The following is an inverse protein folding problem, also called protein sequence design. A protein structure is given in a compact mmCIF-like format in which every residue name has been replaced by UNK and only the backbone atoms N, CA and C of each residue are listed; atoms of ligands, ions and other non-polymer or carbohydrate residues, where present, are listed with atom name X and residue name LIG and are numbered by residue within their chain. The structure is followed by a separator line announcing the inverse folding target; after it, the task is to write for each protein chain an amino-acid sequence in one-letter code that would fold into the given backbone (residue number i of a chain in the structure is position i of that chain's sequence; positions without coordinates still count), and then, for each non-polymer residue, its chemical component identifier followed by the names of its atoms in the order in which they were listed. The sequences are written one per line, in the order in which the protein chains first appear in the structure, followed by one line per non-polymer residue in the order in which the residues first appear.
data_IF_968427185112
#
_entry.id   IF_968427185112
#
_cell.length_a   1.000
_cell.length_b   1.000
_cell.length_c   1.000
_cell.angle_alpha   90.00
_cell.angle_beta   90.00
_cell.angle_gamma   90.00
#
_symmetry.space_group_name_H-M   'P 1'
#
loop_
_entity.id
_entity.type
_entity.pdbx_description
1 polymer ?
#
# COMPACT_ATOMS: atom_id res chain seq x y z
N UNK A 1 6.32 -8.55 21.70
CA UNK A 1 4.84 -8.20 21.09
C UNK A 1 4.49 -8.94 19.64
N UNK A 2 4.13 -9.89 19.47
CA UNK A 2 3.82 -10.60 17.86
C UNK A 2 2.67 -9.91 17.67
N UNK A 3 2.91 -9.03 16.95
CA UNK A 3 1.93 -8.04 15.96
C UNK A 3 1.36 -9.64 14.60
N UNK A 4 0.93 -10.87 15.21
CA UNK A 4 0.10 -11.71 14.19
C UNK A 4 -1.51 -11.23 14.09
N UNK A 5 -1.77 -10.45 12.78
CA UNK A 5 -2.94 -10.18 12.66
C UNK A 5 -3.77 -11.02 12.56
N UNK A 6 -5.41 -10.96 13.08
CA UNK A 6 -5.84 -12.22 12.88
C UNK A 6 -6.10 -13.12 12.17
N UNK A 7 -6.13 -14.31 11.68
CA UNK A 7 -6.25 -15.37 10.17
C UNK A 7 -7.79 -14.84 10.32
N UNK A 8 -7.92 -14.60 9.23
CA UNK A 8 -9.74 -14.60 8.40
C UNK A 8 -9.50 -15.97 7.70
N UNK A 9 -9.97 -17.01 8.60
CA UNK A 9 -10.73 -18.17 8.38
C UNK A 9 -12.21 -18.31 7.83
N UNK A 10 -12.68 -18.04 6.71
CA UNK A 10 -14.14 -17.93 5.98
C UNK A 10 -14.53 -18.31 4.95
N UNK A 11 -14.17 -19.61 4.27
CA UNK A 11 -14.53 -19.86 3.25
C UNK A 11 -13.84 -19.46 2.06
N UNK A 12 -13.67 -20.79 1.34
CA UNK A 12 -12.82 -20.99 -0.06
C UNK A 12 -12.80 -20.41 -1.15
N UNK A 13 -12.15 -19.29 -1.14
CA UNK A 13 -11.12 -18.94 -1.96
C UNK A 13 -10.12 -18.14 -0.47
N UNK A 14 -9.23 -19.62 -0.31
CA UNK A 14 -7.74 -18.80 0.11
C UNK A 14 -7.12 -17.57 -1.03
N UNK A 15 -7.26 -16.89 -0.13
CA UNK A 15 -6.30 -15.63 0.26
C UNK A 15 -5.41 -16.25 0.76
N UNK A 16 -4.08 -17.02 -0.03
CA UNK A 16 -3.12 -17.63 0.57
C UNK A 16 -2.32 -15.61 1.24
N UNK A 17 -2.46 -16.39 2.32
CA UNK A 17 -1.42 -14.98 2.84
C UNK A 17 -0.45 -15.13 2.32
N UNK A 18 0.47 -14.27 1.26
CA UNK A 18 1.65 -14.41 0.80
C UNK A 18 2.56 -14.09 1.98
N UNK A 19 2.80 -14.91 2.51
CA UNK A 19 4.25 -14.43 3.81
C UNK A 19 5.40 -13.80 3.08
N UNK A 20 5.81 -12.82 3.74
CA UNK A 20 6.66 -11.89 3.27
C UNK A 20 8.03 -12.90 3.28
N UNK A 21 8.60 -13.02 2.05
CA UNK A 21 9.53 -13.44 1.91
C UNK A 21 11.18 -12.97 2.52
N UNK A 22 10.48 -11.06 3.26
CA UNK A 22 11.70 -10.25 3.81
C UNK A 22 11.17 -10.77 5.98
N UNK A 23 12.39 -10.92 6.27
CA UNK A 23 11.95 -10.50 7.80
C UNK A 23 11.92 -9.31 8.21
N UNK A 24 11.75 -9.09 9.67
CA UNK A 24 11.02 -7.83 9.87
C UNK A 24 13.15 -7.13 9.85
N UNK A 25 13.77 -7.86 9.86
CA UNK A 25 15.41 -7.06 10.18
C UNK A 25 15.78 -6.81 9.05
N UNK A 26 15.70 -7.46 7.78
CA UNK A 26 15.39 -6.98 6.36
C UNK A 26 14.73 -5.78 6.18
N UNK A 27 13.89 -5.79 6.89
CA UNK A 27 12.78 -4.53 5.76
C UNK A 27 13.30 -3.54 6.77
N UNK A 28 13.94 -3.20 8.04
CA UNK A 28 14.50 -2.17 8.86
C UNK A 28 15.91 -1.73 8.67
N UNK A 29 16.86 -2.68 7.89
CA UNK A 29 18.35 -3.01 7.64
C UNK A 29 18.58 -1.35 7.48
N UNK A 30 17.79 -0.52 6.89
CA UNK A 30 17.97 0.95 6.45
C UNK A 30 18.73 1.05 4.56
N UNK A 31 18.37 -0.41 4.38
CA UNK A 31 18.49 -0.43 2.64
C UNK A 31 17.32 -0.73 2.25
N UNK A 32 16.61 -0.15 1.03
CA UNK A 32 15.48 -0.63 0.16
C UNK A 32 15.78 -1.24 -0.68
N UNK A 33 15.39 -2.26 -0.89
CA UNK A 33 15.30 -3.44 -2.05
C UNK A 33 14.03 -3.09 -2.88
N UNK A 34 13.96 -3.12 -4.15
CA UNK A 34 12.80 -2.76 -5.12
C UNK A 34 11.60 -3.73 -4.87
N UNK A 35 12.14 -5.38 -4.41
CA UNK A 35 11.04 -6.13 -4.37
C UNK A 35 10.32 -5.80 -2.63
N UNK A 36 10.85 -5.11 -1.77
CA UNK A 36 10.39 -5.10 -0.24
C UNK A 36 9.62 -3.91 -0.19
N UNK A 37 9.48 -3.18 -1.26
CA UNK A 37 8.58 -1.81 -1.27
C UNK A 37 6.67 -2.47 -0.77
N UNK A 38 6.23 -3.76 -1.63
CA UNK A 38 5.00 -3.65 -1.68
C UNK A 38 5.06 -4.59 0.26
N UNK A 39 5.48 -4.95 0.55
CA UNK A 39 5.73 -5.61 2.10
C UNK A 39 5.82 -4.18 3.24
N UNK A 40 6.82 -3.50 2.45
CA UNK A 40 6.83 -2.21 3.57
C UNK A 40 5.58 -1.59 3.55
N UNK A 41 5.47 -1.73 2.42
CA UNK A 41 3.59 -0.71 2.60
C UNK A 41 2.88 -1.00 3.40
N UNK A 42 2.84 -3.09 3.26
CA UNK A 42 1.86 -3.31 3.87
C UNK A 42 1.81 -3.59 5.85
N UNK A 43 3.09 -3.09 6.02
CA UNK A 43 3.93 -3.51 7.41
C UNK A 43 3.53 -1.97 8.15
N UNK A 44 4.12 -0.59 7.46
CA UNK A 44 3.98 0.68 7.59
C UNK A 44 3.81 1.51 7.10
N UNK A 45 2.87 1.54 5.61
CA UNK A 45 2.49 2.37 5.33
C UNK A 45 0.94 2.98 6.33
N UNK A 46 0.97 4.37 7.01
CA UNK A 46 -0.06 4.64 7.50
C UNK A 46 -2.06 4.85 7.06
N UNK A 47 -1.19 4.89 5.44
CA UNK A 47 -2.67 5.34 4.85
C UNK A 47 -3.27 3.40 4.47
N UNK A 48 -2.24 2.86 4.27
CA UNK A 48 -2.82 1.36 4.42
C UNK A 48 -3.19 0.91 5.57
N UNK A 49 -2.39 1.30 6.58
CA UNK A 49 -2.56 0.53 8.12
C UNK A 49 -4.15 0.93 8.44
N UNK A 50 -4.37 2.64 8.21
CA UNK A 50 -5.37 3.05 8.90
C UNK A 50 -6.86 2.45 8.09
N UNK A 51 -6.58 1.98 6.38
CA UNK A 51 -7.17 1.45 5.94
C UNK A 51 -7.86 -0.02 6.34
N UNK A 52 -6.64 -0.75 6.47
CA UNK A 52 -7.03 -2.19 6.81
C UNK A 52 -8.04 -2.27 8.43
N UNK A 53 -7.56 -1.06 9.39
CA UNK A 53 -8.05 -1.05 10.39
C UNK A 53 -9.88 -0.72 10.46
N UNK A 54 -10.12 0.35 9.72
CA UNK A 54 -11.64 0.94 9.51
C UNK A 54 -12.01 -0.35 8.95
N UNK A 55 -11.72 -1.06 7.88
CA UNK A 55 -12.01 -2.09 7.16
C UNK A 55 -12.50 -3.28 8.11
N UNK A 56 -11.51 -3.73 8.90
CA UNK A 56 -11.78 -4.55 10.25
C UNK A 56 -12.70 -4.27 11.34
N UNK A 57 -12.38 -2.88 11.44
CA UNK A 57 -13.67 -2.54 12.42
C UNK A 57 -15.02 -2.54 11.81
N UNK A 58 -15.32 -2.71 10.30
CA UNK A 58 -16.78 -2.78 10.04
C UNK A 58 -17.13 -4.44 9.81
N UNK A 59 -15.78 -4.48 9.40
CA UNK A 59 -15.91 -6.59 10.09
C UNK A 59 -16.31 -6.96 11.28
N UNK A 60 -16.17 -5.97 12.14
CA UNK A 60 -16.83 -6.50 13.72
C UNK A 60 -18.06 -6.64 13.64
N UNK A 61 -19.11 -6.19 12.41
CA UNK A 61 -20.47 -6.32 12.34
C UNK A 61 -21.00 -8.02 11.68
N UNK A 62 -19.60 -8.39 11.77
CA UNK A 62 -19.38 -10.20 12.60
C UNK A 62 -18.58 -10.75 13.21
N UNK A 63 -18.76 -9.92 14.09
CA UNK A 63 -18.94 -9.86 15.86
C UNK A 63 -20.56 -9.97 16.17
N UNK A 64 -21.08 -8.63 15.89
CA UNK A 64 -22.44 -8.87 16.18
C UNK A 64 -23.16 -9.81 14.93
N UNK A 65 -22.76 -10.41 14.11
CA UNK A 65 -23.54 -11.79 13.88
C UNK A 65 -23.24 -13.14 13.80
N UNK A 66 -22.21 -13.36 14.51
CA UNK A 66 -21.51 -14.16 15.52
C UNK A 66 -22.33 -14.06 17.24
N UNK A 67 -22.92 -13.13 17.60
CA UNK A 67 -23.12 -12.87 18.47
C UNK A 67 -25.19 -13.27 18.27
N UNK A 68 -25.49 -12.61 17.11
CA UNK A 68 -26.99 -13.24 17.03
C UNK A 68 -26.81 -14.73 16.90
N UNK A 69 -25.77 -15.03 16.63
CA UNK A 69 -25.73 -16.63 15.96
C UNK A 69 -25.77 -17.68 17.80
N UNK A 70 -24.66 -16.86 18.66
CA UNK A 70 -24.71 -16.97 19.72
C UNK A 70 -25.96 -17.39 20.65
N UNK A 71 -26.68 -16.04 20.52
CA UNK A 71 -28.08 -15.97 21.35
C UNK A 71 -29.12 -16.79 20.40
N UNK A 72 -29.22 -16.95 19.36
CA UNK A 72 -29.98 -18.09 18.39
C UNK A 72 -29.64 -19.53 19.48
N UNK A 73 -28.71 -19.96 19.42
CA UNK A 73 -27.88 -20.88 20.06
C UNK A 73 -28.34 -20.73 21.39
N UNK A 74 -28.67 -20.06 22.39
CA UNK A 74 -28.99 -20.07 23.47
C UNK A 74 -30.47 -20.05 23.80
N UNK A 75 -31.32 -19.62 22.89
CA UNK A 75 -33.32 -19.75 22.86
C UNK A 75 -32.67 -21.28 22.21
N UNK A 76 -32.24 -21.34 21.50
CA UNK A 76 -32.74 -23.11 21.34
C UNK A 76 -32.59 -23.96 22.36
N UNK A 77 -31.52 -23.65 22.81
CA UNK A 77 -31.13 -24.74 24.37
C UNK A 77 -32.12 -24.11 25.37
N UNK A 78 -32.60 -23.03 25.14
CA UNK A 78 -33.65 -22.99 26.46
C UNK A 78 -35.21 -23.84 25.86
N UNK A 79 -35.17 -24.02 24.92
CA UNK A 79 -36.01 -24.48 23.50
C UNK A 79 -36.16 -26.20 24.12
N UNK A 80 -35.13 -26.15 24.11
CA UNK A 80 -34.60 -27.95 24.67
C UNK A 80 -35.23 -28.60 25.88
N UNK A 81 -34.63 -27.40 26.72
CA UNK A 81 -35.35 -27.82 28.27
C UNK A 81 -36.62 -27.68 28.36
N UNK A 82 -37.12 -26.84 27.62
CA UNK A 82 -38.71 -27.38 27.97
C UNK A 82 -39.33 -28.07 27.35
N UNK A 83 -38.73 -29.20 26.36
CA UNK A 83 -39.17 -30.54 25.53
C UNK A 83 -39.72 -31.50 26.41
N UNK A 84 -40.74 -31.72 26.98
CA UNK A 84 -40.86 -33.10 27.28
C UNK A 84 -42.11 -33.74 26.91
N UNK A 85 -42.20 -34.79 26.79
CA UNK A 85 -43.41 -35.92 26.16
C UNK A 85 -44.51 -35.47 26.42
N UNK A 86 -44.59 -35.10 27.79
CA UNK A 86 -46.26 -34.17 28.23
C UNK A 86 -46.49 -32.75 27.87
N UNK A 87 -45.97 -31.92 26.84
CA UNK A 87 -46.02 -30.88 27.22
C UNK A 87 -47.13 -30.32 27.06
N UNK A 88 -47.53 -29.54 28.07
CA UNK A 88 -49.05 -28.32 27.89
C UNK A 88 -49.13 -27.64 26.78
N UNK A 89 -50.49 -27.22 26.46
CA UNK A 89 -50.57 -26.42 25.25
C UNK A 89 -49.66 -24.64 25.36
N UNK A 90 -49.35 -24.44 26.73
CA UNK A 90 -48.73 -23.51 26.80
C UNK A 90 -46.80 -23.27 27.04
N UNK A 91 -46.90 -24.52 27.07
CA UNK A 91 -45.18 -25.08 27.30
C UNK A 91 -45.04 -25.29 25.98
N UNK A 92 -46.02 -25.65 25.04
CA UNK A 92 -45.55 -25.84 23.24
C UNK A 92 -45.54 -24.79 22.81
N UNK A 93 -46.06 -23.68 22.83
CA UNK A 93 -46.41 -22.41 22.49
C UNK A 93 -45.36 -21.68 22.64
N UNK A 94 -44.56 -21.77 23.94
CA UNK A 94 -43.16 -21.19 24.38
C UNK A 94 -42.43 -21.69 23.55
N UNK A 95 -42.18 -23.53 23.67
CA UNK A 95 -41.09 -23.97 22.90
C UNK A 95 -41.00 -23.79 21.40
N UNK A 96 -42.62 -23.53 20.21
CA UNK A 96 -42.18 -22.76 19.12
C UNK A 96 -42.15 -21.74 19.25
N UNK A 97 -42.21 -20.65 20.27
CA UNK A 97 -41.69 -19.56 19.94
C UNK A 97 -40.13 -19.27 19.99
N UNK A 98 -39.29 -20.02 21.04
CA UNK A 98 -37.92 -19.99 21.22
C UNK A 98 -37.22 -20.13 19.74
N UNK A 99 -38.00 -21.51 19.16
CA UNK A 99 -37.25 -21.71 17.65
C UNK A 99 -37.71 -20.86 16.65
N UNK A 100 -38.92 -20.28 16.52
CA UNK A 100 -38.91 -19.36 15.38
C UNK A 100 -38.04 -18.37 15.75
N UNK A 101 -37.77 -17.46 16.64
CA UNK A 101 -36.68 -16.45 17.20
C UNK A 101 -35.81 -17.33 17.11
N UNK A 102 -35.31 -18.17 17.39
CA UNK A 102 -33.42 -18.37 17.33
C UNK A 102 -33.51 -18.50 15.46
N UNK A 103 -34.69 -18.86 14.81
CA UNK A 103 -34.88 -18.81 13.22
C UNK A 103 -34.33 -18.00 12.67
N UNK A 104 -34.84 -16.75 13.16
CA UNK A 104 -34.45 -15.42 12.81
C UNK A 104 -33.51 -14.90 13.00
N UNK A 105 -33.06 -14.88 14.47
CA UNK A 105 -31.65 -14.05 14.28
C UNK A 105 -30.50 -15.23 13.70
N UNK A 106 -31.08 -16.26 13.59
CA UNK A 106 -29.79 -16.83 12.53
C UNK A 106 -30.18 -16.41 11.18
N UNK A 107 -30.86 -15.60 10.63
CA UNK A 107 -31.32 -15.18 9.61
C UNK A 107 -30.45 -14.06 9.24
N UNK A 108 -30.67 -13.07 10.48
CA UNK A 108 -30.27 -12.05 10.33
C UNK A 108 -28.56 -12.11 10.62
N UNK A 109 -28.11 -12.75 11.37
CA UNK A 109 -26.71 -13.41 11.61
C UNK A 109 -25.89 -13.73 10.37
N UNK A 110 -27.07 -14.45 9.85
CA UNK A 110 -25.97 -14.90 8.70
C UNK A 110 -26.49 -13.70 7.65
N UNK A 111 -26.98 -12.84 7.22
CA UNK A 111 -26.76 -11.95 6.76
C UNK A 111 -25.92 -11.12 7.31
N UNK A 112 -25.52 -10.68 8.41
CA UNK A 112 -24.30 -9.23 8.64
C UNK A 112 -22.92 -10.36 8.40
N UNK A 113 -22.86 -11.59 8.03
CA UNK A 113 -21.92 -12.34 8.52
C UNK A 113 -21.79 -12.62 6.85
N UNK A 114 -22.15 -11.88 6.12
CA UNK A 114 -21.75 -12.33 4.36
C UNK A 114 -20.64 -12.56 3.88
N UNK A 115 -20.16 -13.23 3.09
CA UNK A 115 -19.26 -13.75 2.42
C UNK A 115 -18.78 -12.64 1.53
N UNK A 116 -19.45 -11.59 1.22
CA UNK A 116 -18.96 -10.91 -0.10
C UNK A 116 -18.11 -9.82 0.51
N UNK A 117 -18.86 -8.88 1.69
CA UNK A 117 -17.87 -8.36 2.40
C UNK A 117 -16.92 -8.42 2.95
N UNK A 118 -16.19 -9.63 3.11
CA UNK A 118 -14.59 -9.82 2.87
C UNK A 118 -14.34 -9.97 1.38
N UNK A 119 -14.92 -10.31 0.65
CA UNK A 119 -13.73 -10.31 -0.68
C UNK A 119 -14.16 -8.70 -1.14
N UNK A 120 -15.14 -8.24 -1.24
CA UNK A 120 -15.09 -6.76 -1.48
C UNK A 120 -14.05 -5.85 -0.68
N UNK A 121 -13.31 -6.03 0.84
CA UNK A 121 -12.66 -5.37 1.40
C UNK A 121 -11.00 -5.86 1.14
N UNK A 122 -11.01 -7.06 1.32
CA UNK A 122 -9.79 -7.73 0.38
C UNK A 122 -9.24 -7.16 -0.99
N UNK A 123 -10.38 -7.20 -1.87
CA UNK A 123 -10.19 -6.83 -3.15
C UNK A 123 -9.82 -5.06 -2.93
N UNK A 124 -10.28 -4.17 -1.82
CA UNK A 124 -10.31 -2.87 -1.96
C UNK A 124 -8.64 -2.67 -1.32
N UNK A 125 -8.20 -3.15 -0.34
CA UNK A 125 -7.15 -3.71 0.01
C UNK A 125 -6.15 -3.85 -0.81
N UNK A 126 -5.97 -4.80 -1.50
CA UNK A 126 -5.00 -5.13 -2.85
C UNK A 126 -4.99 -3.98 -3.69
N UNK A 127 -5.93 -3.37 -3.92
CA UNK A 127 -5.90 -2.21 -5.06
C UNK A 127 -5.31 -1.20 -4.06
N UNK A 128 -5.83 -0.89 -3.39
CA UNK A 128 -4.59 0.18 -2.53
C UNK A 128 -3.49 -0.22 -2.34
N UNK A 129 -2.93 -1.06 -1.65
CA UNK A 129 -1.94 -1.77 -2.00
C UNK A 129 -1.07 -1.43 -3.28
N UNK A 130 -1.68 -2.09 -4.31
CA UNK A 130 -1.17 -2.19 -5.86
C UNK A 130 -1.07 -0.60 -6.23
N UNK A 131 -1.72 0.35 -6.36
CA UNK A 131 -1.64 1.99 -6.06
C UNK A 131 -0.64 2.27 -5.30
N UNK A 132 0.15 2.12 -4.04
CA UNK A 132 0.90 3.16 -3.61
C UNK A 132 1.81 2.23 -3.60
N UNK A 133 2.26 1.16 -3.95
CA UNK A 133 3.22 0.14 -4.96
C UNK A 133 4.01 0.74 -6.32
N UNK A 134 2.74 1.15 -7.27
CA UNK A 134 2.87 2.03 -8.09
C UNK A 134 3.86 3.13 -7.86
N UNK A 135 3.14 3.87 -7.13
CA UNK A 135 3.70 5.41 -6.75
C UNK A 135 4.62 5.21 -5.92
N UNK A 136 5.32 4.60 -5.40
CA UNK A 136 6.84 4.59 -5.03
C UNK A 136 7.88 3.90 -5.77
N UNK A 137 7.57 2.92 -6.90
CA UNK A 137 7.94 2.64 -7.79
C UNK A 137 8.30 4.10 -8.97
N UNK A 138 7.25 4.54 -9.07
CA UNK A 138 7.44 5.49 -10.32
C UNK A 138 8.41 6.94 -9.75
N UNK A 139 8.25 7.03 -8.32
CA UNK A 139 8.98 8.07 -7.48
C UNK A 139 10.24 7.36 -7.51
N UNK A 140 10.85 6.09 -7.34
CA UNK A 140 11.79 5.41 -7.53
C UNK A 140 12.73 5.94 -8.61
N UNK A 141 12.07 5.72 -9.60
CA UNK A 141 12.73 6.04 -11.14
C UNK A 141 13.25 7.34 -11.25
N UNK A 142 11.79 8.15 -11.05
CA UNK A 142 12.37 9.54 -11.01
C UNK A 142 13.48 10.25 -9.97
N UNK A 143 13.54 9.29 -8.59
CA UNK A 143 14.94 9.63 -7.88
C UNK A 143 16.05 9.17 -8.61
N UNK A 144 16.50 8.55 -9.17
CA UNK A 144 17.24 7.55 -10.30
C UNK A 144 17.56 8.40 -11.08
N UNK A 145 16.47 8.66 -12.18
CA UNK A 145 16.60 9.73 -12.95
C UNK A 145 17.55 11.49 -12.42
N UNK A 146 16.73 11.83 -11.83
CA UNK A 146 17.54 13.03 -11.34
C UNK A 146 18.60 12.77 -10.64
N UNK A 147 19.50 11.86 -9.75
CA UNK A 147 20.43 11.70 -9.50
C UNK A 147 21.67 12.43 -10.60
N UNK A 148 21.55 11.82 -11.72
CA UNK A 148 22.66 12.36 -12.86
C UNK A 148 22.65 13.91 -12.95
N UNK A 149 21.55 13.90 -12.91
CA UNK A 149 21.36 15.75 -13.59
C UNK A 149 22.19 16.14 -11.70
N UNK A 150 21.90 15.78 -10.44
CA UNK A 150 22.56 16.74 -9.93
C UNK A 150 23.76 16.19 -9.71
N UNK A 151 24.59 15.18 -9.68
CA UNK A 151 26.04 15.23 -10.54
C UNK A 151 26.39 16.29 -11.44
N UNK A 152 25.86 16.17 -12.92
CA UNK A 152 25.94 17.08 -13.27
C UNK A 152 26.12 18.58 -13.23
N UNK A 153 24.89 18.72 -12.15
CA UNK A 153 24.63 20.28 -11.67
C UNK A 153 26.29 20.61 -10.81
N UNK A 154 26.49 19.55 -9.91
CA UNK A 154 27.47 19.94 -9.25
C UNK A 154 28.91 20.06 -9.85
N UNK A 155 29.14 19.07 -11.03
CA UNK A 155 30.63 19.37 -11.69
C UNK A 155 30.34 20.68 -12.18
N UNK A 156 29.20 21.13 -12.60
CA UNK A 156 29.24 22.55 -13.24
C UNK A 156 29.46 23.86 -12.01
N UNK A 157 29.28 23.42 -11.15
CA UNK A 157 29.73 23.96 -10.11
C UNK A 157 30.76 24.28 -10.12
N UNK A 158 31.74 22.82 -10.17
CA UNK A 158 33.32 23.14 -10.00
C UNK A 158 33.62 24.06 -11.61
N UNK A 159 33.35 23.53 -11.84
CA UNK A 159 34.40 23.84 -13.39
C UNK A 159 33.82 25.13 -13.20
N UNK A 160 32.48 26.43 -12.69
CA UNK A 160 32.64 27.96 -12.79
C UNK A 160 33.38 28.28 -11.80
N UNK A 161 33.64 27.48 -10.48
CA UNK A 161 34.47 28.03 -9.65
C UNK A 161 35.89 28.17 -10.68
N UNK A 162 36.00 27.16 -10.61
CA UNK A 162 37.49 27.24 -11.35
C UNK A 162 37.87 28.13 -12.47
N UNK A 163 36.94 28.35 -13.21
CA UNK A 163 36.84 29.74 -13.98
C UNK A 163 36.57 31.28 -13.51
N UNK A 164 36.31 30.96 -12.20
CA UNK A 164 35.93 32.48 -11.64
C UNK A 164 37.42 32.99 -10.57
N UNK A 165 38.15 31.78 -10.10
CA UNK A 165 39.50 31.75 -9.52
C UNK A 165 40.12 31.99 -10.66
N UNK A 166 40.14 31.73 -12.12
CA UNK A 166 41.09 31.81 -12.72
C UNK A 166 41.16 33.38 -13.27
N UNK A 167 39.91 33.77 -13.78
CA UNK A 167 39.32 35.49 -13.86
C UNK A 167 39.66 36.12 -12.52
N UNK A 168 39.93 35.69 -11.47
CA UNK A 168 40.66 36.58 -10.47
C UNK A 168 41.82 36.79 -10.47
N UNK A 169 43.01 35.90 -10.68
CA UNK A 169 44.27 35.64 -10.93
C UNK A 169 44.21 36.37 -12.19
N UNK A 170 43.68 36.18 -13.31
CA UNK A 170 43.99 36.35 -14.64
C UNK A 170 44.05 38.61 -14.29
N UNK A 171 43.15 38.82 -13.26
CA UNK A 171 42.08 40.21 -13.45
C UNK A 171 44.08 40.89 -11.91
N UNK A 172 44.49 40.50 -11.30
CA UNK A 172 45.18 40.59 -10.35
C UNK A 172 46.76 40.77 -11.40
N UNK A 173 46.70 39.89 -12.43
CA UNK A 173 48.14 40.19 -13.31
C UNK A 173 47.48 41.04 -14.29
N UNK A 174 46.72 41.91 -14.05
CA UNK A 174 46.41 43.09 -15.46
C UNK A 174 46.06 42.81 -16.43
N UNK A 175 45.31 41.28 -16.34
CA UNK A 175 45.12 40.14 -17.55
C UNK A 175 43.63 39.96 -18.24
N UNK A 176 42.83 40.02 -17.42
CA UNK A 176 41.46 40.50 -17.32
C UNK A 176 40.76 41.41 -16.81
N UNK A 177 39.76 41.80 -16.96
CA UNK A 177 38.79 43.27 -16.68
C UNK A 177 37.89 42.77 -16.04
N UNK A 178 37.39 43.85 -14.81
CA UNK A 178 36.37 43.61 -13.76
C UNK A 178 35.21 43.35 -14.28
N UNK A 179 35.34 43.38 -15.86
CA UNK A 179 33.52 43.03 -16.31
C UNK A 179 33.82 41.28 -16.45
N UNK A 180 35.24 40.86 -16.93
CA UNK A 180 35.39 39.19 -16.67
C UNK A 180 35.24 38.68 -15.78
N UNK A 181 35.51 39.02 -14.40
CA UNK A 181 35.67 38.36 -12.72
C UNK A 181 34.22 38.43 -12.69
N UNK A 182 32.85 39.81 -13.02
CA UNK A 182 32.05 39.83 -12.17
C UNK A 182 30.86 38.56 -13.48
N UNK A 183 31.38 38.01 -14.36
CA UNK A 183 30.42 37.78 -15.30
C UNK A 183 31.13 36.19 -15.09
N UNK A 184 31.95 36.06 -14.50
CA UNK A 184 32.64 34.69 -14.28
C UNK A 184 31.89 34.79 -12.54
N UNK A 185 31.84 35.16 -11.90
CA UNK A 185 31.20 35.47 -10.16
C UNK A 185 29.26 35.17 -10.61
N UNK A 186 29.48 35.40 -11.54
CA UNK A 186 27.40 35.51 -11.83
C UNK A 186 27.11 34.17 -12.18
N UNK A 187 28.24 33.30 -13.20
CA UNK A 187 27.92 32.01 -13.78
C UNK A 187 28.10 31.24 -12.71
N UNK A 188 29.24 31.22 -11.79
CA UNK A 188 29.37 30.56 -10.60
C UNK A 188 28.00 30.56 -9.51
N UNK A 189 27.56 31.84 -9.19
CA UNK A 189 26.39 32.25 -8.53
C UNK A 189 24.95 31.30 -8.99
N UNK A 190 24.88 31.26 -10.43
CA UNK A 190 23.56 31.01 -11.13
C UNK A 190 24.15 29.31 -11.32
N UNK A 191 25.38 28.54 -11.34
CA UNK A 191 25.44 27.30 -11.27
C UNK A 191 24.97 26.48 -9.99
N UNK A 192 25.55 27.03 -8.61
CA UNK A 192 25.09 27.40 -7.35
C UNK A 192 23.43 27.24 -7.12
N UNK A 193 23.30 27.86 -7.61
CA UNK A 193 21.51 27.90 -7.22
C UNK A 193 20.80 26.57 -8.20
N UNK A 194 21.42 26.70 -9.36
CA UNK A 194 20.51 25.25 -10.24
C UNK A 194 21.41 23.68 -9.60
N UNK A 195 22.39 23.59 -9.13
CA UNK A 195 22.92 23.12 -8.30
C UNK A 195 22.08 22.31 -6.52
N UNK A 196 21.92 23.61 -5.72
CA UNK A 196 21.08 23.35 -4.92
C UNK A 196 19.37 23.34 -5.49
N UNK A 197 18.92 23.77 -6.33
CA UNK A 197 17.85 23.15 -6.98
C UNK A 197 17.21 22.08 -7.07
N UNK A 198 18.28 21.12 -7.89
CA UNK A 198 18.38 19.93 -8.07
C UNK A 198 18.56 19.21 -6.99
N UNK A 199 19.86 18.99 -6.08
CA UNK A 199 19.67 18.98 -4.76
C UNK A 199 18.51 18.54 -3.69
N UNK A 200 17.44 19.93 -3.57
CA UNK A 200 16.44 20.00 -3.01
C UNK A 200 15.32 19.12 -3.74
N UNK A 201 15.12 18.77 -5.41
CA UNK A 201 14.30 18.33 -6.10
C UNK A 201 14.60 16.82 -5.46
N UNK A 202 15.61 16.20 -5.74
CA UNK A 202 16.11 14.43 -5.30
C UNK A 202 15.71 14.34 -4.04
N UNK A 203 16.06 15.83 -2.62
CA UNK A 203 15.84 14.91 -1.31
C UNK A 203 14.47 14.83 -1.14
N UNK A 204 13.56 16.17 -1.93
CA UNK A 204 12.29 16.01 -1.48
C UNK A 204 11.50 14.87 -1.99
N UNK A 205 12.13 13.78 -3.51
CA UNK A 205 11.82 13.01 -4.03
C UNK A 205 12.17 11.80 -2.75
N UNK A 206 13.37 11.76 -1.91
CA UNK A 206 13.62 11.08 -1.31
C UNK A 206 12.39 10.94 -0.29
N UNK A 207 12.30 12.00 0.34
CA UNK A 207 11.48 12.38 1.78
C UNK A 207 9.83 11.54 1.42
N UNK A 208 9.51 12.03 -0.13
CA UNK A 208 8.48 11.19 -0.53
C UNK A 208 8.37 9.92 -0.36
N UNK A 209 9.04 9.31 -1.07
CA UNK A 209 9.54 8.08 -1.00
C UNK A 209 9.42 7.31 0.76
N UNK A 210 10.42 8.21 1.43
CA UNK A 210 10.96 7.71 2.97
C UNK A 210 9.25 7.71 3.55
N UNK A 211 8.28 8.91 3.60
CA UNK A 211 7.02 8.87 4.12
C UNK A 211 6.09 7.67 3.50
N UNK A 212 6.15 7.75 2.06
CA UNK A 212 5.02 6.54 1.90
C UNK A 212 5.70 4.99 2.30
N UNK A 213 6.67 4.88 2.78
CA UNK A 213 6.81 3.75 3.41
C UNK A 213 6.82 3.74 4.65
N UNK A 214 6.77 4.39 5.44
CA UNK A 214 6.68 4.31 6.85
C UNK A 214 7.77 4.70 7.51
N UNK A 215 8.95 5.36 6.66
CA UNK A 215 10.13 5.88 7.39
C UNK A 215 9.44 7.28 7.63
N UNK A 216 10.58 7.66 8.63
CA UNK A 216 10.90 9.30 8.87
C UNK A 216 11.27 9.49 7.64
N UNK A 217 10.90 11.00 8.01
CA UNK A 217 11.28 11.87 6.40
C UNK A 217 13.08 12.53 6.66
N UNK A 218 13.92 12.36 7.03
CA UNK A 218 15.04 12.47 7.76
C UNK A 218 15.98 10.97 7.76
N UNK A 219 15.20 9.48 7.58
CA UNK A 219 15.72 8.52 7.55
C UNK A 219 17.01 8.13 7.03
N UNK A 220 18.34 7.60 7.69
CA UNK A 220 19.37 6.86 6.67
C UNK A 220 18.95 6.19 5.61
N UNK A 221 18.04 5.98 5.07
CA UNK A 221 18.01 4.96 4.03
C UNK A 221 18.13 5.25 2.68
N UNK A 222 19.12 3.95 2.19
CA UNK A 222 19.87 4.13 1.17
C UNK A 222 18.79 2.77 -0.04
N UNK A 223 18.51 3.72 -1.11
CA UNK A 223 18.01 3.04 -2.00
C UNK A 223 19.14 2.08 -3.20
N UNK A 224 18.27 0.97 -3.06
CA UNK A 224 19.10 0.21 -4.25
C UNK A 224 19.08 0.43 -5.42
N UNK A 225 19.33 -0.02 -6.37
CA UNK A 225 19.10 0.10 -7.82
C UNK A 225 17.66 -0.92 -8.38
N UNK A 226 17.07 0.18 -8.92
CA UNK A 226 16.05 -0.36 -9.94
C UNK A 226 16.11 -1.49 -10.41
N UNK A 227 15.64 -2.61 -10.94
CA UNK A 227 15.99 -4.10 -11.32
C UNK A 227 15.86 -3.27 -13.23
N UNK A 228 16.50 -3.71 -13.76
CA UNK A 228 16.75 -3.59 -15.44
C UNK A 228 15.89 -4.39 -16.10
N UNK A 229 14.74 -4.25 -16.38
CA UNK A 229 13.82 -5.17 -18.09
C UNK A 229 14.71 -6.44 -18.38
N UNK A 230 14.57 -6.96 -17.52
CA UNK A 230 15.11 -9.13 -18.62
C UNK A 230 14.10 -8.60 -20.14
N UNK A 231 15.27 -8.33 -21.25
CA UNK A 231 14.92 -8.39 -22.36
C UNK A 231 14.58 -9.87 -22.57
N UNK A 232 14.89 -11.15 -22.53
CA UNK A 232 14.65 -12.05 -22.61
C UNK A 232 12.97 -12.43 -22.37
N UNK A 233 12.53 -11.88 -20.95
CA UNK A 233 11.54 -12.22 -20.55
C UNK A 233 10.69 -11.58 -21.05
N UNK A 234 10.74 -9.96 -21.62
CA UNK A 234 10.23 -9.11 -22.64
C UNK A 234 10.23 -9.85 -23.97
N UNK A 235 10.84 -10.06 -24.41
CA UNK A 235 10.45 -10.89 -26.09
C UNK A 235 9.82 -12.27 -25.90
N UNK A 236 9.43 -13.07 -24.49
CA UNK A 236 8.76 -13.76 -24.50
C UNK A 236 6.98 -13.69 -23.94
N UNK A 237 6.68 -12.36 -23.56
CA UNK A 237 5.72 -11.63 -23.24
C UNK A 237 4.33 -11.59 -24.32
N UNK A 238 3.61 -12.39 -24.45
CA UNK A 238 2.44 -12.78 -25.25
C UNK A 238 1.41 -11.58 -24.69
N UNK A 239 0.76 -10.50 -25.73
CA UNK A 239 0.69 -9.36 -25.45
C UNK A 239 -1.41 -9.63 -25.51
N UNK A 240 -1.26 -10.64 -26.01
CA UNK A 240 -3.23 -11.69 -26.45
C UNK A 240 -3.24 -11.91 -24.80
N UNK A 241 -2.07 -13.50 -24.20
CA UNK A 241 -2.40 -13.30 -23.28
C UNK A 241 -2.27 -12.54 -21.91
N UNK A 242 -1.33 -12.07 -21.50
CA UNK A 242 -1.59 -10.46 -20.88
C UNK A 242 -2.43 -9.66 -20.79
N UNK A 243 -2.99 -9.53 -21.97
CA UNK A 243 -4.46 -8.65 -22.52
C UNK A 243 -5.66 -9.21 -21.26
N UNK A 244 -5.82 -10.49 -21.70
CA UNK A 244 -6.55 -11.26 -21.14
C UNK A 244 -6.51 -11.56 -19.56
N UNK A 245 -5.21 -11.89 -19.22
CA UNK A 245 -4.77 -11.73 -17.56
C UNK A 245 -5.32 -10.39 -17.55
N UNK A 246 -4.75 -9.29 -17.70
CA UNK A 246 -5.48 -8.02 -17.40
C UNK A 246 -7.49 -7.90 -17.24
N UNK A 247 -7.81 -8.41 -17.96
CA UNK A 247 -9.38 -8.22 -18.23
C UNK A 247 -9.47 -9.27 -17.00
N UNK A 248 -9.49 -9.95 -16.83
CA UNK A 248 -9.57 -11.32 -15.41
C UNK A 248 -9.54 -10.71 -14.27
N UNK A 249 -8.17 -9.59 -13.83
CA UNK A 249 -7.62 -9.51 -12.94
C UNK A 249 -8.30 -8.06 -12.41
N UNK A 250 -8.54 -7.09 -13.50
CA UNK A 250 -9.04 -6.19 -13.21
C UNK A 250 -10.00 -5.91 -12.09
N UNK A 251 -9.90 -5.27 -11.10
CA UNK A 251 -10.77 -4.76 -9.90
C UNK A 251 -12.27 -3.89 -10.54
N UNK A 252 -12.11 -2.98 -11.32
CA UNK A 252 -13.04 -2.36 -11.32
C UNK A 252 -14.07 -2.85 -12.56
N UNK A 253 -13.30 -4.03 -13.39
CA UNK A 253 -14.77 -4.75 -13.94
C UNK A 253 -14.77 -5.84 -13.26
N UNK A 254 -14.50 -6.59 -12.05
CA UNK A 254 -14.73 -7.53 -10.99
C UNK A 254 -15.88 -6.62 -10.41
N UNK A 255 -15.87 -5.43 -9.78
CA UNK A 255 -16.78 -4.95 -9.27
C UNK A 255 -18.02 -4.43 -10.24
N UNK A 256 -18.10 -4.08 -10.92
CA UNK A 256 -18.82 -4.53 -12.04
C UNK A 256 -19.81 -5.63 -12.29
N UNK A 257 -19.05 -6.49 -12.23
CA UNK A 257 -19.32 -7.61 -12.62
C UNK A 257 -20.29 -8.27 -11.54
N UNK A 258 -19.75 -7.87 -9.91
CA UNK A 258 -19.89 -8.06 -8.93
C UNK A 258 -21.62 -7.44 -8.78
N UNK A 259 -21.64 -6.25 -9.42
CA UNK A 259 -22.71 -5.46 -8.95
C UNK A 259 -23.75 -5.82 -10.24
N UNK A 260 -23.57 -6.48 -11.24
CA UNK A 260 -24.32 -6.62 -11.70
C UNK A 260 -25.40 -8.33 -11.72
N UNK A 261 -24.65 -9.15 -10.82
CA UNK A 261 -24.89 -10.06 -10.47
C UNK A 261 -26.13 -9.68 -9.39
N UNK A 262 -25.25 -9.40 -8.53
CA UNK A 262 -26.52 -8.74 -7.43
C UNK A 262 -27.62 -7.83 -8.00
N UNK A 263 -27.66 -7.37 -9.15
CA UNK A 263 -29.08 -6.31 -9.76
C UNK A 263 -29.61 -7.51 -10.64
N UNK A 264 -29.37 -8.43 -10.71
CA UNK A 264 -29.89 -9.98 -11.72
C UNK A 264 -30.42 -10.84 -10.72
N UNK A 265 -30.57 -10.43 -9.59
CA UNK A 265 -31.64 -11.60 -8.38
C UNK A 265 -32.29 -11.15 -7.63
#
# INVERSE_FOLDING_TARGET
NDATGPVLTGGNTEVEEETSPYTKEQLEDGTLEYGEIAWRIEGYNSTYLNLRSQLYSQTTSQSAGTALAAEASALMEDAMDLKSDDMDAETRELFEGYKAEARELRKQGAKLTNKELSGTYARTLRQTKNKLVKAVQNLLIQYEELLPQVETAKKNVEMCQVNADAAQKMQALGRASAQEVLTAQKALQQANSSAQQAENGALQLKQNILMLLGFDADAPVTFADVPVPDATRLATMDLAADAQAAVSENYDLMSVRAAKAEGSS
#
